data_IF_774212301472
#
_entry.id   IF_774212301472
#
_cell.length_a   1.000
_cell.length_b   1.000
_cell.length_c   1.000
_cell.angle_alpha   90.00
_cell.angle_beta   90.00
_cell.angle_gamma   90.00
#
_symmetry.space_group_name_H-M   'P 1'
#
loop_
_entity.id
_entity.type
_entity.pdbx_description
1 polymer ?
#
# COMPACT_ATOMS: atom_id res chain seq x y z
N UNK A 1 59.12 5.47 -7.54
CA UNK A 1 58.15 4.97 -8.84
C UNK A 1 56.94 4.11 -7.89
N UNK A 2 55.87 5.16 -7.64
CA UNK A 2 54.82 4.38 -6.47
C UNK A 2 53.67 3.62 -7.21
N UNK A 3 54.38 2.34 -7.67
CA UNK A 3 53.15 1.95 -8.07
C UNK A 3 51.91 1.52 -6.94
N UNK A 4 51.17 2.00 -6.97
CA UNK A 4 49.95 1.46 -6.07
C UNK A 4 49.84 0.35 -7.07
N UNK A 5 49.94 -1.09 -6.85
CA UNK A 5 49.65 -2.28 -6.43
C UNK A 5 47.86 -2.44 -6.15
N UNK A 6 46.84 -1.84 -6.86
CA UNK A 6 45.92 -2.53 -6.68
C UNK A 6 46.02 -4.18 -6.19
N UNK A 7 45.84 -4.36 -4.73
CA UNK A 7 45.60 -5.88 -4.76
C UNK A 7 44.34 -6.02 -4.64
N UNK A 8 44.33 -7.14 -5.47
CA UNK A 8 43.51 -7.80 -6.03
C UNK A 8 42.69 -8.29 -4.99
N UNK A 9 41.59 -8.17 -4.51
CA UNK A 9 41.03 -8.30 -3.33
C UNK A 9 39.86 -9.67 -3.61
N UNK A 10 40.33 -10.09 -2.73
CA UNK A 10 39.58 -12.24 -2.91
C UNK A 10 37.94 -11.51 -2.25
N UNK A 11 37.44 -12.43 -2.72
CA UNK A 11 35.56 -12.27 -2.57
C UNK A 11 35.07 -11.69 -1.40
N UNK A 12 36.04 -11.79 -0.34
CA UNK A 12 35.44 -11.11 1.02
C UNK A 12 35.73 -9.25 0.57
N UNK A 13 36.40 -8.55 0.05
CA UNK A 13 36.40 -7.56 0.09
C UNK A 13 34.57 -6.86 -0.80
N UNK A 14 34.63 -7.76 -2.13
CA UNK A 14 32.95 -7.66 -2.69
C UNK A 14 31.89 -7.40 -1.68
N UNK A 15 32.32 -8.61 -0.63
CA UNK A 15 30.72 -8.83 0.24
C UNK A 15 30.82 -7.50 0.78
N UNK A 16 31.89 -6.89 1.34
CA UNK A 16 32.24 -6.39 2.35
C UNK A 16 31.55 -4.44 2.07
N UNK A 17 32.27 -4.35 0.94
CA UNK A 17 31.64 -3.21 0.13
C UNK A 17 29.95 -3.38 -0.38
N UNK A 18 29.68 -4.37 -0.63
CA UNK A 18 27.96 -4.71 -0.93
C UNK A 18 27.07 -4.13 0.24
N UNK A 19 27.83 -4.88 1.28
CA UNK A 19 27.05 -4.89 2.61
C UNK A 19 27.14 -3.67 3.61
N UNK A 20 28.24 -3.10 3.75
CA UNK A 20 28.88 -1.70 4.25
C UNK A 20 28.23 -0.77 3.44
N UNK A 21 28.84 -0.82 2.44
CA UNK A 21 28.74 0.78 1.09
C UNK A 21 27.18 0.22 0.67
N UNK A 22 26.77 -0.28 -0.25
CA UNK A 22 25.75 -0.43 -1.35
C UNK A 22 24.68 -0.72 -0.22
N UNK A 23 24.55 -1.73 0.45
CA UNK A 23 22.90 -1.75 1.53
C UNK A 23 22.44 -0.55 2.10
N UNK A 24 23.18 0.01 2.45
CA UNK A 24 23.19 1.54 3.64
C UNK A 24 22.50 2.48 2.31
N UNK A 25 23.32 3.09 1.60
CA UNK A 25 22.79 3.81 0.16
C UNK A 25 21.58 3.14 -0.14
N UNK A 26 21.20 2.30 -0.37
CA UNK A 26 20.29 1.59 -1.16
C UNK A 26 18.91 1.76 -0.48
N UNK A 27 18.91 1.68 1.24
CA UNK A 27 17.74 1.57 2.39
C UNK A 27 16.63 2.46 1.43
N UNK A 28 16.53 4.28 1.17
CA UNK A 28 15.69 4.70 1.23
C UNK A 28 14.68 4.32 -0.19
N UNK A 29 15.90 3.54 -1.74
CA UNK A 29 15.11 3.28 -2.46
C UNK A 29 14.55 1.88 -2.02
N UNK A 30 14.66 0.92 -1.02
CA UNK A 30 14.41 -0.08 -0.96
C UNK A 30 12.91 0.29 -0.04
N UNK A 31 12.85 1.44 0.65
CA UNK A 31 11.86 1.87 1.57
C UNK A 31 10.58 2.35 0.25
N UNK A 32 11.15 2.93 -0.64
CA UNK A 32 9.90 3.84 -1.69
C UNK A 32 9.39 2.42 -2.32
N UNK A 33 10.32 1.40 -3.07
CA UNK A 33 9.43 0.55 -3.79
C UNK A 33 8.60 -0.09 -2.56
N UNK A 34 8.92 -0.63 -1.46
CA UNK A 34 8.33 -1.15 -0.28
C UNK A 34 7.22 -0.38 -0.05
N UNK A 35 6.86 0.88 0.28
CA UNK A 35 5.60 1.69 -0.18
C UNK A 35 4.93 1.38 -1.13
N UNK A 36 5.51 1.56 -2.23
CA UNK A 36 4.64 1.34 -3.16
C UNK A 36 4.03 -0.08 -3.27
N UNK A 37 5.01 -1.12 -3.24
CA UNK A 37 4.68 -2.64 -3.54
C UNK A 37 3.07 -2.51 -1.93
N UNK A 38 3.50 -2.11 -1.11
CA UNK A 38 2.27 -2.17 0.21
C UNK A 38 1.37 -1.48 -0.72
N UNK A 39 1.32 -0.31 -0.66
CA UNK A 39 0.29 0.85 -1.44
C UNK A 39 -0.73 -0.20 -2.51
N UNK A 40 0.05 -0.66 -3.44
CA UNK A 40 -0.73 -1.91 -4.12
C UNK A 40 -1.20 -2.94 -3.48
N UNK A 41 -0.84 -3.55 -2.69
CA UNK A 41 -0.96 -5.19 -2.04
C UNK A 41 -2.72 -4.73 -1.29
N UNK A 42 -2.54 -3.26 -1.06
CA UNK A 42 -3.66 -2.43 0.03
C UNK A 42 -4.86 -2.24 -0.99
N UNK A 43 -4.65 -1.96 -2.02
CA UNK A 43 -5.48 -1.63 -2.79
C UNK A 43 -6.01 -2.88 -3.87
N UNK A 44 -5.76 -3.84 -3.59
CA UNK A 44 -5.98 -4.97 -4.94
C UNK A 44 -7.04 -5.67 -4.11
N UNK A 45 -8.72 -5.38 -4.56
CA UNK A 45 -9.78 -5.60 -4.32
C UNK A 45 -9.95 -7.12 -5.37
N UNK A 46 -8.69 -6.28 -6.85
CA UNK A 46 -8.91 -7.36 -7.96
C UNK A 46 -9.34 -9.11 -7.13
N UNK A 47 -7.92 -9.24 -6.92
CA UNK A 47 -7.83 -10.75 -6.52
C UNK A 47 -8.83 -11.40 -5.94
N UNK A 48 -9.25 -10.33 -4.84
CA UNK A 48 -9.87 -11.34 -4.18
C UNK A 48 -11.32 -11.51 -4.35
N UNK A 49 -12.00 -10.39 -5.43
CA UNK A 49 -13.20 -10.72 -6.18
C UNK A 49 -13.03 -12.28 -7.21
N UNK A 50 -11.79 -12.17 -7.85
CA UNK A 50 -11.43 -13.29 -8.75
C UNK A 50 -11.09 -14.87 -8.12
N UNK A 51 -10.56 -14.72 -6.83
CA UNK A 51 -9.54 -15.77 -6.61
C UNK A 51 -10.26 -16.02 -5.05
N UNK A 52 -10.79 -15.44 -4.46
CA UNK A 52 -11.09 -15.73 -2.76
C UNK A 52 -12.65 -16.33 -2.54
N UNK A 53 -13.10 -17.06 -3.04
CA UNK A 53 -14.52 -17.69 -2.40
C UNK A 53 -15.05 -17.76 -1.04
N UNK A 54 -13.97 -17.72 0.23
CA UNK A 54 -14.51 -17.63 1.51
C UNK A 54 -14.55 -16.33 2.22
N UNK A 55 -15.24 -16.25 2.40
CA UNK A 55 -15.89 -14.75 3.27
C UNK A 55 -15.12 -14.65 4.32
N UNK A 56 -14.03 -15.31 4.81
CA UNK A 56 -13.30 -15.40 5.95
C UNK A 56 -11.61 -14.66 4.96
N UNK A 57 -11.55 -14.87 4.57
CA UNK A 57 -10.15 -14.35 3.94
C UNK A 57 -10.25 -13.18 2.75
N UNK A 58 -11.11 -12.84 2.63
CA UNK A 58 -11.52 -11.31 1.53
C UNK A 58 -10.73 -10.53 2.33
N UNK A 59 -10.01 -9.40 1.59
CA UNK A 59 -9.63 -7.92 2.22
C UNK A 59 -10.21 -7.07 2.08
N UNK A 60 -10.23 -6.37 2.65
CA UNK A 60 -10.91 -5.25 3.85
C UNK A 60 -11.20 -4.54 2.28
N UNK A 61 -10.26 -3.88 1.10
CA UNK A 61 -10.80 -3.27 0.06
C UNK A 61 -11.92 -3.74 -0.92
N UNK A 62 -11.82 -4.91 -1.15
CA UNK A 62 -13.11 -5.44 -1.54
C UNK A 62 -14.21 -5.65 -0.63
N UNK A 63 -13.90 -6.08 0.98
CA UNK A 63 -15.14 -5.90 1.89
C UNK A 63 -15.72 -4.71 1.48
N UNK A 64 -14.96 -3.84 1.98
CA UNK A 64 -15.75 -2.24 1.30
C UNK A 64 -16.59 -1.75 0.26
N UNK A 65 -16.17 -2.15 -1.38
CA UNK A 65 -16.31 -2.47 -2.23
C UNK A 65 -17.74 -3.13 -2.26
N UNK A 66 -17.81 -4.60 -2.08
CA UNK A 66 -19.24 -4.93 -1.79
C UNK A 66 -20.41 -4.72 -0.67
N UNK A 67 -19.66 -4.13 0.04
CA UNK A 67 -20.32 -3.18 0.68
C UNK A 67 -21.49 -1.85 0.63
N UNK A 68 -20.40 -1.43 -0.30
CA UNK A 68 -20.84 -0.15 -0.70
C UNK A 68 -22.04 -0.58 -2.04
N UNK A 69 -21.64 -1.45 -2.90
CA UNK A 69 -22.51 -1.69 -3.90
C UNK A 69 -24.04 -2.59 -3.50
N UNK A 70 -23.60 -2.87 -2.43
CA UNK A 70 -24.78 -3.47 -1.61
C UNK A 70 -25.77 -2.31 -1.33
N UNK A 71 -24.94 -1.44 -0.55
CA UNK A 71 -26.40 -0.01 -0.70
C UNK A 71 -26.68 0.95 -1.26
N UNK A 72 -25.97 1.03 -2.52
CA UNK A 72 -26.41 1.19 -3.47
C UNK A 72 -27.64 0.62 -4.58
N UNK A 73 -27.12 -0.67 -4.50
CA UNK A 73 -28.48 -1.62 -4.95
C UNK A 73 -29.72 -1.23 -4.40
N UNK A 74 -29.56 -1.33 -2.31
CA UNK A 74 -30.68 -1.50 -1.65
C UNK A 74 -31.39 0.06 -1.66
N UNK A 75 -30.97 1.21 -2.25
CA UNK A 75 -31.31 2.06 -2.65
C UNK A 75 -31.48 2.25 -3.86
N UNK A 76 -31.63 1.94 -4.71
CA UNK A 76 -32.13 1.60 -5.89
C UNK A 76 -33.50 1.01 -6.54
N UNK A 77 -34.16 1.94 -7.58
CA UNK A 77 -35.13 1.29 -7.75
C UNK A 77 -35.62 0.36 -7.98
N UNK A 78 -34.93 -0.74 -8.54
CA UNK A 78 -34.80 -2.11 -8.78
C UNK A 78 -35.07 -2.91 -7.23
N UNK A 79 -34.02 -2.59 -6.52
CA UNK A 79 -34.25 -3.34 -5.12
C UNK A 79 -36.04 -3.10 -4.12
N UNK A 80 -36.71 -2.00 -4.97
CA UNK A 80 -38.30 -2.09 -5.15
C UNK A 80 -39.10 -2.94 -5.73
N UNK A 81 -38.72 -2.60 -7.02
CA UNK A 81 -39.27 -3.32 -8.26
C UNK A 81 -39.23 -4.98 -8.23
N UNK A 82 -38.19 -5.38 -7.73
CA UNK A 82 -37.77 -6.79 -7.18
C UNK A 82 -38.25 -7.33 -6.15
N UNK A 83 -39.08 -6.25 -5.09
CA UNK A 83 -39.23 -6.88 -3.66
C UNK A 83 -38.48 -7.42 -2.54
N UNK A 84 -37.54 -6.58 -2.74
CA UNK A 84 -36.02 -7.19 -1.83
C UNK A 84 -36.43 -6.00 -1.13
N UNK A 85 -37.20 -4.89 -0.96
CA UNK A 85 -37.28 -3.95 -0.13
C UNK A 85 -38.88 -3.15 -0.21
N UNK A 86 -39.71 -3.61 1.32
CA UNK A 86 -40.88 -3.45 0.83
C UNK A 86 -41.08 -1.69 0.59
N UNK A 87 -40.37 -0.55 1.16
CA UNK A 87 -40.53 0.74 1.51
C UNK A 87 -39.42 1.20 1.05
N UNK A 88 -39.11 2.11 0.84
CA UNK A 88 -38.01 3.34 0.65
C UNK A 88 -36.96 3.55 2.39
N UNK A 89 -36.78 2.61 2.61
CA UNK A 89 -35.75 2.52 3.45
C UNK A 89 -34.55 3.43 2.93
N UNK A 90 -34.64 4.95 3.86
CA UNK A 90 -33.39 5.52 3.56
C UNK A 90 -32.78 5.13 4.42
N UNK A 91 -31.39 4.43 3.75
CA UNK A 91 -30.27 3.89 3.76
C UNK A 91 -29.49 5.60 4.06
N UNK A 92 -28.48 5.45 4.97
CA UNK A 92 -27.66 6.67 5.17
C UNK A 92 -26.31 6.41 4.54
N UNK A 93 -26.62 5.94 2.98
CA UNK A 93 -25.34 6.01 2.57
C UNK A 93 -24.22 7.09 2.47
N UNK A 94 -24.64 8.33 2.62
CA UNK A 94 -23.37 8.99 2.54
C UNK A 94 -22.53 9.05 4.41
N UNK A 95 -23.44 8.70 5.36
CA UNK A 95 -22.56 8.44 6.62
C UNK A 95 -21.51 7.30 6.52
N UNK A 96 -22.55 6.18 5.72
CA UNK A 96 -21.46 4.88 5.66
C UNK A 96 -20.51 5.02 4.84
N UNK A 97 -20.50 5.69 3.41
CA UNK A 97 -19.54 6.17 2.58
C UNK A 97 -17.98 6.65 3.25
N UNK A 98 -18.56 7.50 4.00
CA UNK A 98 -17.82 8.51 4.75
C UNK A 98 -17.26 7.43 5.87
N UNK A 99 -17.29 6.76 6.57
CA UNK A 99 -16.88 5.69 7.74
C UNK A 99 -16.27 4.75 6.83
N UNK A 100 -16.01 4.12 5.78
CA UNK A 100 -15.70 3.20 4.74
C UNK A 100 -14.61 3.89 4.40
N UNK A 101 -14.46 5.25 3.81
CA UNK A 101 -13.30 6.73 2.96
C UNK A 101 -12.48 6.21 4.48
N UNK A 102 -12.51 6.65 5.68
CA UNK A 102 -11.80 6.46 6.87
C UNK A 102 -11.42 5.21 7.06
N UNK A 103 -12.14 3.99 7.36
CA UNK A 103 -11.64 2.88 7.09
C UNK A 103 -10.76 2.56 5.84
N UNK A 104 -10.57 3.27 4.94
CA UNK A 104 -9.99 2.16 3.83
C UNK A 104 -8.84 3.39 3.72
N UNK A 105 -8.98 4.25 4.33
CA UNK A 105 -7.33 5.29 4.41
C UNK A 105 -6.45 5.39 5.30
N UNK A 106 -7.25 5.21 6.42
CA UNK A 106 -6.55 4.56 8.32
C UNK A 106 -5.37 4.15 8.08
N UNK A 107 -5.08 3.12 7.96
CA UNK A 107 -3.91 2.63 8.09
C UNK A 107 -2.82 3.06 7.03
N UNK A 108 -3.06 3.52 6.21
CA UNK A 108 -2.20 4.15 4.74
C UNK A 108 -1.59 5.47 5.60
N UNK A 109 -2.42 6.33 6.43
CA UNK A 109 -2.09 7.41 7.18
C UNK A 109 -1.36 7.07 8.38
N UNK A 110 -1.54 6.10 8.97
CA UNK A 110 -0.84 5.80 10.08
C UNK A 110 0.78 5.03 9.42
N UNK A 111 0.54 4.61 8.86
CA UNK A 111 2.11 3.83 7.80
C UNK A 111 2.73 5.40 7.50
N UNK A 112 2.37 6.28 6.59
CA UNK A 112 3.04 7.41 6.39
C UNK A 112 4.05 8.15 7.44
N UNK A 113 3.95 8.65 8.17
CA UNK A 113 4.97 8.95 9.51
C UNK A 113 6.13 8.14 9.58
N UNK A 114 6.17 6.98 9.35
CA UNK A 114 6.93 5.79 9.10
C UNK A 114 8.00 5.97 8.07
N UNK A 115 7.00 5.86 6.69
CA UNK A 115 7.82 6.18 5.53
C UNK A 115 8.26 7.35 5.33
N UNK A 116 8.13 8.29 6.02
CA UNK A 116 8.39 9.64 6.12
C UNK A 116 9.57 9.95 6.44
N UNK A 117 10.44 9.48 7.32
CA UNK A 117 11.68 8.99 7.85
C UNK A 117 12.70 8.83 6.67
N UNK A 118 12.43 7.49 6.30
CA UNK A 118 13.14 7.13 5.19
C UNK A 118 13.50 8.01 4.30
N UNK A 119 12.12 8.55 3.71
CA UNK A 119 12.27 9.84 2.32
C UNK A 119 13.18 10.57 2.59
N UNK A 120 13.20 11.62 3.91
CA UNK A 120 13.82 12.54 4.31
C UNK A 120 15.14 12.24 4.52
N UNK A 121 15.95 11.13 4.85
CA UNK A 121 17.37 10.66 4.88
C UNK A 121 17.56 10.23 3.40
N UNK A 122 16.90 9.92 2.40
CA UNK A 122 17.35 9.83 0.79
C UNK A 122 17.82 10.65 0.34
N UNK A 123 17.10 12.78 0.55
CA UNK A 123 17.08 13.72 -0.30
C UNK A 123 18.46 14.18 0.05
N UNK A 124 18.38 14.32 1.57
CA UNK A 124 20.00 14.47 2.13
C UNK A 124 21.21 14.24 1.41
N UNK A 125 21.04 12.83 1.31
CA UNK A 125 22.15 12.12 0.76
C UNK A 125 22.33 12.78 -0.66
N UNK A 126 21.71 13.18 -1.25
CA UNK A 126 21.63 13.24 -2.75
C UNK A 126 22.11 14.56 -2.72
N UNK A 127 21.94 15.90 -2.02
CA UNK A 127 22.00 17.04 -2.21
C UNK A 127 23.19 17.76 -1.30
N UNK A 128 24.43 17.15 -1.23
CA UNK A 128 25.49 17.44 -0.35
C UNK A 128 26.63 17.14 -1.50
N UNK A 129 26.29 18.18 -2.47
CA UNK A 129 27.13 18.57 -3.46
C UNK A 129 27.48 19.78 -3.73
N UNK A 130 28.08 20.70 -2.47
CA UNK A 130 29.56 21.69 -3.06
C UNK A 130 30.51 21.54 -2.01
#
# INVERSE_FOLDING_TARGET
DGRIVMKKNSLGDEKQVFTQIIIPISKPAFATIGLFYILNAWNDWNLSLLYIDDDRLIKLQYLLMRLMSNMEFLNSYDAIKYGVVRETVSIPTNSARMAMCILAVGPIVLAYPFFQKYFIQGLTVGSVKE
#
